data_IF_897026705231
#
_entry.id   IF_897026705231
#
_cell.length_a   1.000
_cell.length_b   1.000
_cell.length_c   1.000
_cell.angle_alpha   90.00
_cell.angle_beta   90.00
_cell.angle_gamma   90.00
#
_symmetry.space_group_name_H-M   'P 1'
#
loop_
_entity.id
_entity.type
_entity.pdbx_description
1 polymer ?
#
# COMPACT_ATOMS: atom_id res chain seq x y z
N UNK A 1 -12.05 1.91 -0.68
CA UNK A 1 -11.04 1.46 -0.08
C UNK A 1 -10.16 2.15 0.29
N UNK A 2 -9.76 2.41 1.76
CA UNK A 2 -9.03 2.57 2.49
C UNK A 2 -7.57 1.80 2.75
N UNK A 3 -6.61 2.02 2.30
CA UNK A 3 -5.22 1.82 2.24
C UNK A 3 -4.62 1.84 3.30
N UNK A 4 -4.33 0.59 4.07
CA UNK A 4 -3.24 1.02 5.34
C UNK A 4 -2.07 -0.40 5.36
N UNK A 5 -1.00 0.36 6.12
CA UNK A 5 0.39 -0.53 6.51
C UNK A 5 0.28 -1.21 7.53
N UNK A 6 0.33 -2.67 8.22
CA UNK A 6 0.56 -3.33 8.67
C UNK A 6 1.60 -3.92 8.73
N UNK A 7 2.47 -4.00 9.82
CA UNK A 7 3.53 -4.55 10.27
C UNK A 7 3.11 -6.29 10.52
N UNK A 8 4.16 -7.25 9.59
CA UNK A 8 3.63 -8.58 9.75
C UNK A 8 4.85 -9.10 9.92
N UNK A 9 4.96 -9.68 11.15
CA UNK A 9 6.33 -10.57 11.18
C UNK A 9 7.91 -9.17 11.21
N UNK A 10 8.69 -9.60 10.61
CA UNK A 10 9.45 -8.73 10.16
C UNK A 10 9.69 -7.67 8.90
N UNK A 11 8.33 -7.80 8.33
CA UNK A 11 7.96 -7.28 7.14
C UNK A 11 6.61 -6.43 7.13
N UNK A 12 6.92 -4.87 6.36
CA UNK A 12 5.48 -3.64 6.13
C UNK A 12 4.47 -4.55 5.12
N UNK A 13 3.38 -4.55 5.46
CA UNK A 13 2.56 -5.13 4.23
C UNK A 13 1.41 -3.95 4.01
N UNK A 14 1.06 -3.57 2.99
CA UNK A 14 0.07 -2.33 2.11
C UNK A 14 -0.77 -3.59 2.18
N UNK A 15 -2.02 -3.30 2.92
CA UNK A 15 -3.23 -4.19 2.68
C UNK A 15 -4.35 -3.57 2.30
N UNK A 16 -5.43 -3.46 1.62
CA UNK A 16 -6.67 -3.04 1.37
C UNK A 16 -8.02 -3.18 2.70
N UNK A 17 -8.13 -2.17 3.44
CA UNK A 17 -9.14 -2.66 4.60
C UNK A 17 -10.32 -3.45 4.34
N UNK A 18 -10.58 -3.00 3.17
CA UNK A 18 -12.10 -3.20 2.97
C UNK A 18 -11.67 -4.82 1.94
N UNK A 19 -11.22 -5.71 1.39
CA UNK A 19 -11.17 -6.75 1.17
C UNK A 19 -10.12 -7.58 1.63
N UNK A 20 -9.16 -7.20 2.89
CA UNK A 20 -8.29 -7.90 3.27
C UNK A 20 -6.98 -8.01 2.18
N UNK A 21 -7.34 -7.82 1.23
CA UNK A 21 -6.05 -7.70 0.11
C UNK A 21 -5.05 -7.12 0.69
N UNK A 22 -3.68 -8.58 0.69
CA UNK A 22 -2.39 -7.71 -0.01
C UNK A 22 -2.36 -6.92 -0.91
N UNK A 23 -1.81 -5.92 -0.81
CA UNK A 23 -0.80 -5.16 -2.34
C UNK A 23 -0.17 -4.88 -2.35
N UNK A 24 0.67 -5.40 -1.36
CA UNK A 24 2.39 -5.80 -1.43
C UNK A 24 3.45 -5.72 -0.05
N UNK A 25 4.61 -6.47 -0.26
CA UNK A 25 4.74 -6.84 1.34
C UNK A 25 6.22 -5.86 1.02
N UNK A 26 6.97 -5.22 1.79
CA UNK A 26 8.21 -4.39 1.49
C UNK A 26 8.83 -4.58 3.17
N UNK A 27 10.22 -4.39 2.72
CA UNK A 27 11.23 -4.87 4.19
C UNK A 27 11.26 -3.36 5.32
N UNK A 28 10.63 -1.91 4.57
CA UNK A 28 10.60 -0.75 5.15
C UNK A 28 9.16 -0.56 5.36
N UNK A 29 8.52 0.51 6.59
CA UNK A 29 7.38 1.00 6.65
C UNK A 29 7.56 1.93 5.57
N UNK A 30 8.40 2.66 5.25
CA UNK A 30 8.63 3.83 4.21
C UNK A 30 8.37 3.43 3.12
N UNK A 31 8.92 2.32 2.27
CA UNK A 31 8.14 2.05 1.13
C UNK A 31 6.67 1.54 1.20
N UNK A 32 6.23 0.88 2.36
CA UNK A 32 5.13 0.46 2.20
C UNK A 32 3.99 1.25 2.11
N UNK A 33 4.34 2.62 3.33
CA UNK A 33 4.33 4.25 3.21
C UNK A 33 3.93 4.74 1.17
N UNK A 34 5.17 4.56 0.64
CA UNK A 34 5.08 4.53 -0.73
C UNK A 34 4.22 4.34 -1.48
N UNK A 35 4.00 3.28 -1.67
CA UNK A 35 3.01 2.12 -2.12
C UNK A 35 1.42 2.49 -1.64
N UNK A 36 1.34 2.17 -0.41
CA UNK A 36 -0.20 3.07 -0.16
C UNK A 36 -0.30 4.33 -1.02
N UNK A 37 0.44 5.35 -0.69
CA UNK A 37 0.30 6.72 -1.29
C UNK A 37 0.06 6.47 -3.13
N UNK A 38 1.05 5.65 -3.67
CA UNK A 38 0.52 5.82 -4.82
C UNK A 38 -0.81 5.10 -5.43
N UNK A 39 -1.28 4.16 -4.59
CA UNK A 39 -2.26 3.31 -4.88
C UNK A 39 -3.64 4.47 -4.57
N UNK A 40 -3.24 5.67 -3.46
CA UNK A 40 -4.75 6.49 -3.76
C UNK A 40 -4.44 7.37 -5.06
N UNK A 41 -3.05 7.39 -5.43
CA UNK A 41 -3.52 7.96 -6.54
C UNK A 41 -4.03 7.98 -7.00
N UNK A 42 -3.75 6.72 -8.36
CA UNK A 42 -4.12 5.55 -9.07
C UNK A 42 -5.37 5.51 -8.73
N UNK A 43 -6.48 5.73 -7.75
CA UNK A 43 -7.75 5.50 -7.62
C UNK A 43 -8.55 6.80 -7.63
N UNK A 44 -7.99 7.84 -7.43
CA UNK A 44 -8.20 9.61 -7.34
C UNK A 44 -8.02 9.28 -9.28
N UNK A 45 -7.50 8.77 -10.06
CA UNK A 45 -7.61 8.65 -11.48
C UNK A 45 -6.28 9.22 -11.94
N UNK A 46 -5.06 8.86 -10.95
CA UNK A 46 -3.72 9.29 -11.53
C UNK A 46 -3.43 8.19 -12.24
N UNK A 47 -2.47 8.97 -13.67
CA UNK A 47 -1.94 7.67 -13.70
C UNK A 47 0.03 7.38 -13.32
N UNK A 48 0.23 6.30 -13.57
CA UNK A 48 1.71 5.88 -13.12
C UNK A 48 2.33 6.64 -14.41
N UNK A 49 2.74 7.70 -13.94
CA UNK A 49 3.92 8.47 -14.78
C UNK A 49 5.10 7.59 -14.43
N UNK A 50 6.09 6.91 -15.40
CA UNK A 50 7.11 6.52 -14.95
C UNK A 50 8.35 6.98 -14.71
#
# INVERSE_FOLDING_TARGET
>A
MPYDVEKRGNKWVTINTDTGDVKGTHDTREKALRQMRLLYHVKGGGKLTK
#
